data_IF_271899424393
#
_entry.id   IF_271899424393
#
_cell.length_a   1.000
_cell.length_b   1.000
_cell.length_c   1.000
_cell.angle_alpha   90.00
_cell.angle_beta   90.00
_cell.angle_gamma   90.00
#
_symmetry.space_group_name_H-M   'P 1'
#
loop_
_entity.id
_entity.type
_entity.pdbx_description
1 polymer ?
#
# COMPACT_ATOMS: atom_id res chain seq x y z
N UNK A 1 31.48 11.32 -17.78
CA UNK A 1 31.38 9.62 -17.41
C UNK A 1 29.84 9.49 -17.67
N UNK A 2 29.25 9.05 -18.62
CA UNK A 2 28.13 8.45 -18.34
C UNK A 2 28.08 7.26 -17.99
N UNK A 3 27.18 7.45 -16.96
CA UNK A 3 26.83 6.90 -16.08
C UNK A 3 25.71 5.63 -16.38
N UNK A 4 26.07 4.48 -16.42
CA UNK A 4 25.37 3.27 -16.76
C UNK A 4 23.77 3.46 -16.60
N UNK A 5 22.83 2.85 -17.32
CA UNK A 5 21.75 3.37 -17.29
C UNK A 5 21.33 2.35 -16.37
N UNK A 6 20.80 2.79 -15.07
CA UNK A 6 20.04 1.96 -13.94
C UNK A 6 19.97 0.98 -14.29
N UNK A 7 19.15 -0.05 -14.37
CA UNK A 7 18.34 -1.24 -14.72
C UNK A 7 17.07 -1.14 -13.70
N UNK A 8 15.94 -1.20 -14.05
CA UNK A 8 15.03 -1.44 -12.54
C UNK A 8 15.05 -1.95 -11.98
N UNK A 9 14.98 -1.68 -10.70
CA UNK A 9 14.76 -2.95 -9.57
C UNK A 9 13.64 -2.27 -8.40
N UNK A 10 13.71 -3.80 -7.72
CA UNK A 10 12.74 -3.43 -6.65
C UNK A 10 13.34 -3.35 -5.68
N UNK A 11 13.09 -1.64 -5.07
CA UNK A 11 14.20 -1.13 -4.10
C UNK A 11 13.27 -0.80 -2.70
N UNK A 12 11.84 -1.80 -3.26
CA UNK A 12 11.15 -1.71 -1.30
C UNK A 12 10.43 -2.49 -1.49
N UNK A 13 9.92 -3.26 -0.33
CA UNK A 13 8.94 -4.00 -0.29
C UNK A 13 7.96 -3.85 1.23
N UNK A 14 6.73 -2.65 1.11
CA UNK A 14 5.63 -2.81 2.47
C UNK A 14 4.42 -3.44 2.27
N UNK A 15 4.68 -4.44 3.46
CA UNK A 15 3.69 -4.81 3.91
C UNK A 15 2.75 -4.10 4.75
N UNK A 16 0.89 -4.32 4.94
CA UNK A 16 0.51 -2.96 5.79
C UNK A 16 -0.49 -4.40 6.68
N UNK A 17 0.39 -5.33 7.56
CA UNK A 17 -0.55 -6.55 7.56
C UNK A 17 -1.29 -6.07 8.49
N UNK A 18 -1.88 -5.15 9.39
CA UNK A 18 -3.19 -4.88 9.60
C UNK A 18 -4.14 -3.86 8.86
N UNK A 19 -5.34 -3.61 7.70
CA UNK A 19 -5.49 -3.22 7.21
C UNK A 19 -5.72 -1.67 8.06
N UNK A 20 -5.19 -0.56 6.81
CA UNK A 20 -5.24 0.95 7.71
C UNK A 20 -4.32 1.23 8.59
N UNK A 21 -3.19 0.54 9.21
CA UNK A 21 -2.59 0.62 10.04
C UNK A 21 -1.10 0.76 9.41
N UNK A 22 -0.06 1.04 10.35
CA UNK A 22 1.67 1.74 9.98
C UNK A 22 1.93 0.14 9.11
N UNK A 23 2.94 0.28 8.09
CA UNK A 23 3.45 -0.49 7.34
C UNK A 23 5.00 -1.45 8.05
N UNK A 24 5.00 -2.52 7.52
CA UNK A 24 6.09 -2.78 8.21
C UNK A 24 7.48 -3.12 6.84
N UNK A 25 8.59 -3.06 6.15
CA UNK A 25 9.30 -3.21 5.47
C UNK A 25 10.08 -4.20 5.82
N UNK A 26 10.05 -5.03 4.73
CA UNK A 26 10.85 -6.54 4.49
C UNK A 26 11.91 -6.58 3.71
N UNK A 27 12.61 -7.08 3.92
CA UNK A 27 14.05 -7.55 2.33
C UNK A 27 13.59 -8.52 1.59
N UNK A 28 12.41 -9.53 2.23
CA UNK A 28 11.63 -10.27 0.99
C UNK A 28 9.94 -10.93 1.65
N UNK A 29 9.37 -10.94 0.51
CA UNK A 29 8.25 -11.51 0.69
C UNK A 29 7.45 -12.39 -0.05
N UNK A 30 6.94 -13.44 0.20
CA UNK A 30 6.39 -14.38 -0.38
C UNK A 30 5.01 -13.72 -0.96
N UNK A 31 5.00 -14.71 -2.19
CA UNK A 31 3.30 -14.63 -2.77
C UNK A 31 2.33 -15.77 -1.89
N UNK A 32 1.74 -15.48 -1.50
CA UNK A 32 0.28 -15.54 -0.67
C UNK A 32 -0.62 -16.11 -2.27
N UNK A 33 -1.63 -17.10 -1.21
CA UNK A 33 -2.86 -17.99 -1.82
C UNK A 33 -3.79 -17.11 -3.02
N UNK A 34 -4.24 -15.26 -2.22
CA UNK A 34 -5.06 -14.74 -2.78
C UNK A 34 -3.81 -13.90 -4.00
N UNK A 35 -3.04 -14.23 -4.63
CA UNK A 35 -1.92 -13.36 -5.27
C UNK A 35 -1.26 -12.32 -4.51
N UNK A 36 -1.40 -11.56 -3.62
CA UNK A 36 -1.30 -10.77 -2.95
C UNK A 36 0.31 -11.48 -2.48
N UNK A 37 0.79 -10.64 -1.15
CA UNK A 37 2.08 -10.70 -0.87
C UNK A 37 1.24 -11.68 0.44
N UNK A 38 1.90 -12.34 1.34
CA UNK A 38 1.82 -13.06 2.33
C UNK A 38 2.13 -11.95 3.45
N UNK A 39 0.84 -12.02 4.57
CA UNK A 39 0.45 -11.26 5.41
C UNK A 39 0.39 -10.02 5.17
N UNK A 40 0.47 -9.53 4.05
CA UNK A 40 -0.65 -7.97 3.27
C UNK A 40 -1.76 -7.84 3.43
N UNK A 41 -1.89 -6.90 4.32
CA UNK A 41 -3.42 -6.90 4.72
C UNK A 41 -4.32 -8.57 5.37
N UNK A 42 -3.52 -9.10 5.82
CA UNK A 42 -4.08 -10.21 6.41
C UNK A 42 -5.26 -9.98 7.55
N UNK A 43 -4.89 -9.00 8.42
CA UNK A 43 -5.81 -8.00 9.17
C UNK A 43 -6.63 -7.61 9.02
N UNK A 44 -7.96 -7.20 8.95
CA UNK A 44 -9.09 -6.11 9.30
C UNK A 44 -9.99 -5.58 10.00
N UNK A 45 -10.06 -4.87 10.55
CA UNK A 45 -11.21 -4.40 12.32
C UNK A 45 -12.51 -4.02 11.56
N UNK A 46 -13.42 -5.12 12.45
CA UNK A 46 -14.84 -4.88 11.94
C UNK A 46 -15.71 -3.97 13.50
N UNK A 47 -16.85 -3.44 13.12
CA UNK A 47 -17.41 -3.28 14.07
C UNK A 47 -18.36 -3.96 14.64
N UNK A 48 -19.26 -4.02 14.99
CA UNK A 48 -20.48 -5.10 15.74
C UNK A 48 -21.22 -5.38 14.82
N UNK A 49 -21.75 -4.34 13.68
CA UNK A 49 -22.32 -4.11 12.78
C UNK A 49 -21.59 -5.29 11.56
N UNK A 50 -20.80 -5.19 11.34
CA UNK A 50 -19.72 -5.87 10.15
C UNK A 50 -18.79 -5.04 9.46
N UNK A 51 -19.16 -3.50 9.61
CA UNK A 51 -18.38 -2.79 8.82
C UNK A 51 -17.33 -2.71 8.94
N UNK A 52 -16.75 -2.23 7.86
CA UNK A 52 -15.19 -2.32 7.97
C UNK A 52 -14.50 -0.59 8.94
N UNK A 53 -13.93 -0.99 9.80
CA UNK A 53 -13.33 0.27 10.24
C UNK A 53 -11.75 0.58 9.69
N UNK A 54 -11.77 1.80 9.08
CA UNK A 54 -10.75 1.93 8.37
C UNK A 54 -10.65 3.61 8.25
N UNK A 55 -9.33 4.16 7.19
CA UNK A 55 -8.67 4.90 7.71
C UNK A 55 -9.33 5.86 6.36
N UNK A 56 -10.57 5.28 5.26
CA UNK A 56 -11.70 6.23 4.67
C UNK A 56 -12.55 6.90 5.33
N UNK A 57 -13.42 5.76 6.46
CA UNK A 57 -14.29 6.58 7.14
C UNK A 57 -14.32 6.78 8.77
N UNK A 58 -12.74 6.33 8.91
CA UNK A 58 -12.24 6.59 10.30
C UNK A 58 -11.16 7.53 10.46
N UNK A 59 -11.05 8.42 10.75
CA UNK A 59 -10.22 9.73 10.83
C UNK A 59 -9.24 8.67 12.48
N UNK A 60 -9.41 8.86 13.09
CA UNK A 60 -9.27 8.04 14.26
C UNK A 60 -7.93 6.97 14.26
N UNK A 61 -8.18 6.08 13.45
CA UNK A 61 -7.74 4.78 13.34
C UNK A 61 -6.20 5.92 12.59
N UNK A 62 -5.72 6.58 11.92
CA UNK A 62 -4.71 7.51 12.23
C UNK A 62 -4.03 7.84 13.21
N UNK A 63 -4.02 7.85 14.25
CA UNK A 63 -3.76 8.13 15.60
C UNK A 63 -3.11 7.01 16.38
N UNK A 64 -3.40 5.88 15.61
CA UNK A 64 -2.99 4.64 16.16
C UNK A 64 -1.41 3.99 15.24
N UNK A 65 -0.37 3.76 16.15
CA UNK A 65 1.04 3.55 15.82
C UNK A 65 0.77 1.89 16.18
N UNK A 66 1.47 0.76 15.09
CA UNK A 66 1.66 -0.08 15.11
C UNK A 66 3.49 -0.53 14.23
N UNK A 67 3.91 -1.34 15.52
CA UNK A 67 5.19 -1.51 15.12
C UNK A 67 5.37 -3.02 15.43
N UNK A 68 5.83 -3.71 13.79
CA UNK A 68 5.94 -5.14 13.91
C UNK A 68 7.18 -5.58 14.00
N UNK A 69 7.13 -6.82 14.26
CA UNK A 69 8.08 -8.21 14.43
C UNK A 69 8.65 -8.28 13.02
N UNK A 70 9.66 -7.88 12.31
CA UNK A 70 10.41 -8.22 10.94
C UNK A 70 9.50 -9.27 10.46
N UNK A 71 9.30 -10.44 11.03
CA UNK A 71 8.60 -11.59 10.55
C UNK A 71 7.16 -11.83 10.29
N UNK A 72 6.60 -10.66 11.13
CA UNK A 72 5.37 -10.49 11.05
C UNK A 72 4.63 -11.09 12.25
N UNK A 73 5.08 -11.69 13.04
CA UNK A 73 5.00 -12.76 14.09
C UNK A 73 4.51 -12.01 15.44
N UNK A 74 4.47 -10.73 15.65
CA UNK A 74 3.88 -9.52 16.57
C UNK A 74 3.61 -8.25 15.84
N UNK A 75 3.14 -8.00 16.68
CA UNK A 75 2.92 -6.24 16.54
C UNK A 75 2.57 -5.74 17.87
N UNK A 76 3.27 -4.70 18.01
CA UNK A 76 2.84 -3.33 18.91
C UNK A 76 2.23 -2.01 18.74
N UNK A 77 0.93 -2.37 19.13
CA UNK A 77 -0.08 -1.10 19.18
C UNK A 77 0.00 0.14 20.66
N UNK A 78 0.05 1.54 19.88
CA UNK A 78 0.22 2.34 21.07
C UNK A 78 -0.22 3.24 20.16
N UNK A 79 -0.87 4.40 21.00
CA UNK A 79 -1.66 5.58 20.85
C UNK A 79 -0.14 6.90 21.28
N UNK A 80 0.62 7.23 20.69
CA UNK A 80 1.26 8.53 21.02
C UNK A 80 0.28 9.47 21.96
N UNK A 81 0.63 9.89 23.24
CA UNK A 81 -0.64 11.25 23.07
C UNK A 81 -1.52 11.36 23.44
N UNK A 82 -2.17 10.36 23.56
CA UNK A 82 -3.61 9.73 23.69
C UNK A 82 -3.69 10.31 25.17
N UNK A 83 -4.75 11.29 25.99
CA UNK A 83 -5.31 11.26 27.38
C UNK A 83 -6.05 10.30 27.74
N UNK A 84 -6.71 9.41 26.77
CA UNK A 84 -7.79 7.74 27.29
C UNK A 84 -6.62 7.15 27.91
N UNK A 85 -5.16 7.42 28.14
CA UNK A 85 -3.94 6.36 28.68
C UNK A 85 -4.15 4.87 28.22
N UNK A 86 -4.40 5.03 26.86
CA UNK A 86 -4.68 3.76 25.93
C UNK A 86 -3.53 2.92 26.22
N UNK A 87 -3.06 1.96 26.47
CA UNK A 87 -1.91 0.99 26.97
C UNK A 87 -0.89 0.76 25.77
N UNK A 88 0.16 0.81 25.71
CA UNK A 88 1.00 0.31 24.89
C UNK A 88 0.95 -0.95 25.09
N UNK A 89 0.79 -2.04 24.18
CA UNK A 89 0.60 -3.83 23.77
C UNK A 89 1.15 -4.20 22.90
N UNK A 90 2.00 -4.85 23.23
CA UNK A 90 2.72 -6.29 21.79
C UNK A 90 1.43 -7.23 21.91
N UNK A 91 0.90 -7.86 20.84
CA UNK A 91 0.09 -8.97 20.42
C UNK A 91 0.73 -9.65 19.45
N UNK A 92 0.94 -11.27 19.73
CA UNK A 92 1.34 -12.36 19.37
C UNK A 92 0.58 -12.61 17.75
N UNK A 93 0.11 -12.29 16.55
CA UNK A 93 -0.29 -13.05 15.69
C UNK A 93 0.02 -14.50 15.19
N UNK A 94 -1.15 -14.93 14.64
CA UNK A 94 -2.52 -14.77 15.00
C UNK A 94 -3.03 -15.13 15.95
N UNK A 95 -2.10 -15.17 17.41
CA UNK A 95 -2.75 -16.04 18.76
C UNK A 95 -3.27 -14.82 19.20
N UNK A 96 -3.27 -13.66 19.41
CA UNK A 96 -3.44 -12.79 20.33
C UNK A 96 -4.90 -12.14 19.85
N UNK A 97 -5.30 -12.64 18.76
CA UNK A 97 -6.43 -11.81 18.14
C UNK A 97 -7.66 -11.32 19.16
N UNK A 98 -8.20 -11.97 19.73
CA UNK A 98 -9.33 -11.71 20.89
C UNK A 98 -8.52 -10.35 21.58
N UNK A 99 -7.64 -10.45 22.37
CA UNK A 99 -6.67 -9.43 22.82
C UNK A 99 -6.61 -8.04 22.27
N UNK A 100 -6.38 -8.02 20.74
CA UNK A 100 -6.06 -7.32 19.90
C UNK A 100 -6.93 -6.67 19.72
N UNK A 101 -8.47 -7.72 19.60
CA UNK A 101 -9.68 -6.91 19.39
C UNK A 101 -10.09 -6.12 20.66
N UNK A 102 -9.69 -6.50 21.62
CA UNK A 102 -10.40 -5.51 22.98
C UNK A 102 -9.72 -4.19 23.12
N UNK A 103 -8.24 -4.32 22.80
CA UNK A 103 -7.46 -3.26 22.87
C UNK A 103 -8.17 -2.50 21.58
N UNK A 104 -8.19 -2.71 20.53
CA UNK A 104 -9.13 -1.91 19.54
C UNK A 104 -10.75 -1.15 19.83
N UNK A 105 -11.42 -1.91 20.70
CA UNK A 105 -12.87 -1.66 21.43
C UNK A 105 -12.88 -0.95 22.33
N UNK A 106 -11.25 -1.24 23.25
CA UNK A 106 -11.36 0.15 24.48
C UNK A 106 -10.75 1.66 23.37
N UNK A 107 -10.23 1.40 22.40
CA UNK A 107 -9.38 2.35 21.90
C UNK A 107 -10.55 3.40 20.89
N UNK A 108 -11.38 2.70 20.24
CA UNK A 108 -12.86 3.12 19.49
C UNK A 108 -13.55 2.93 20.41
N UNK A 109 -13.91 3.23 21.88
CA UNK A 109 -15.30 3.21 22.65
C UNK A 109 -16.36 2.31 22.06
N UNK A 110 -15.93 1.33 21.17
CA UNK A 110 -17.25 0.36 20.95
C UNK A 110 -16.55 -0.59 20.67
N UNK A 111 -17.15 -1.92 20.32
CA UNK A 111 -17.11 -3.48 19.80
C UNK A 111 -16.37 -3.73 18.60
N UNK A 112 -14.99 -3.76 18.57
CA UNK A 112 -14.47 -3.85 17.52
C UNK A 112 -14.03 -5.24 17.29
N UNK A 113 -13.91 -6.26 16.18
CA UNK A 113 -13.44 -7.75 15.94
C UNK A 113 -12.53 -7.23 15.29
N UNK A 114 -10.84 -7.85 14.95
CA UNK A 114 -9.79 -7.95 14.28
C UNK A 114 -10.81 -9.58 13.57
N UNK A 115 -9.95 -9.50 12.33
CA UNK A 115 -10.43 -10.50 11.20
C UNK A 115 -9.48 -11.07 10.76
N UNK A 116 -8.93 -12.31 10.29
CA UNK A 116 -7.73 -12.80 9.76
C UNK A 116 -7.94 -13.40 8.38
N UNK A 117 -7.59 -13.20 7.47
CA UNK A 117 -7.76 -14.04 6.18
C UNK A 117 -6.12 -14.11 5.84
N UNK A 118 -5.93 -15.44 5.17
CA UNK A 118 -5.17 -15.80 4.28
C UNK A 118 -4.43 -15.29 3.17
N UNK A 119 -5.69 -14.78 2.40
CA UNK A 119 -5.86 -14.60 0.97
C UNK A 119 -5.68 -12.93 1.35
N UNK A 120 -5.86 -12.57 2.28
CA UNK A 120 -5.59 -10.75 2.78
C UNK A 120 -7.37 -10.35 2.62
N UNK A 121 -7.04 -8.66 2.58
CA UNK A 121 -8.41 -8.21 2.45
C UNK A 121 -8.24 -7.08 1.63
N UNK A 122 -8.01 -7.15 0.07
CA UNK A 122 -7.22 -6.17 -0.68
C UNK A 122 -8.82 -5.23 -1.07
N UNK A 123 -8.49 -4.21 -1.29
CA UNK A 123 -9.32 -2.96 -1.40
C UNK A 123 -10.07 -3.59 -3.53
N UNK A 124 -8.97 -4.21 -4.39
CA UNK A 124 -9.46 -4.32 -5.19
C UNK A 124 -9.51 -5.96 -5.80
N UNK A 125 -11.00 -6.46 -5.91
CA UNK A 125 -11.22 -7.49 -5.45
C UNK A 125 -10.72 -8.36 -6.88
N UNK A 126 -10.56 -7.77 -8.15
CA UNK A 126 -9.99 -7.87 -9.57
C UNK A 126 -8.30 -7.80 -9.93
N UNK A 127 -8.18 -6.51 -9.08
CA UNK A 127 -6.82 -7.03 -8.87
C UNK A 127 -5.66 -7.14 -7.86
N UNK A 128 -5.89 -8.15 -7.04
CA UNK A 128 -5.63 -8.83 -5.42
C UNK A 128 -3.99 -8.18 -5.19
N UNK A 129 -2.86 -8.59 -6.36
CA UNK A 129 -1.80 -8.70 -6.50
C UNK A 129 -1.69 -7.46 -5.92
N UNK A 130 0.22 -7.45 -5.62
CA UNK A 130 0.86 -5.89 -5.23
C UNK A 130 0.77 -4.96 -6.00
N UNK A 131 0.31 -3.55 -5.56
CA UNK A 131 0.81 -2.68 -5.98
C UNK A 131 1.83 -2.02 -6.58
N UNK A 132 2.34 -1.64 -7.37
CA UNK A 132 3.67 -1.04 -8.13
C UNK A 132 3.39 0.37 -8.54
N UNK A 133 4.81 0.83 -7.87
CA UNK A 133 4.87 2.77 -7.69
C UNK A 133 6.49 2.57 -8.19
N UNK A 134 6.76 3.58 -8.52
CA UNK A 134 8.47 3.92 -9.07
C UNK A 134 9.05 4.90 -8.02
N UNK A 135 9.88 4.72 -7.72
CA UNK A 135 10.67 5.60 -6.45
C UNK A 135 10.49 7.35 -7.08
N UNK A 136 10.55 7.27 -8.33
CA UNK A 136 10.92 8.89 -9.64
C UNK A 136 9.78 9.20 -9.15
N UNK A 137 7.69 8.34 -8.57
CA UNK A 137 6.76 8.69 -8.72
C UNK A 137 6.16 9.69 -7.74
N UNK A 138 6.72 9.17 -6.52
CA UNK A 138 6.41 9.32 -4.94
C UNK A 138 7.13 10.72 -4.99
N UNK A 139 8.85 10.45 -5.72
CA UNK A 139 9.63 12.10 -5.22
C UNK A 139 8.90 13.16 -6.15
N UNK A 140 7.91 12.79 -7.31
CA UNK A 140 7.00 13.79 -8.18
C UNK A 140 6.02 14.40 -7.06
N UNK A 141 5.79 13.64 -6.45
CA UNK A 141 4.60 13.95 -5.70
C UNK A 141 4.97 14.78 -4.21
N UNK A 142 6.32 14.20 -3.59
CA UNK A 142 6.57 14.97 -2.74
C UNK A 142 7.04 16.73 -3.54
N UNK A 143 7.23 16.65 -4.79
CA UNK A 143 7.94 18.08 -5.03
C UNK A 143 6.76 18.97 -5.16
N UNK A 144 5.38 18.13 -5.37
CA UNK A 144 4.40 19.18 -5.12
C UNK A 144 4.15 20.12 -3.77
N UNK A 145 4.30 19.60 -2.88
CA UNK A 145 3.73 19.26 -1.47
C UNK A 145 5.14 19.77 -0.69
N UNK A 146 5.54 21.41 0.19
CA UNK A 146 6.68 22.05 0.51
C UNK A 146 6.71 21.53 1.83
N UNK A 147 7.53 20.39 2.31
CA UNK A 147 8.04 19.67 3.31
C UNK A 147 7.36 18.24 3.52
N UNK A 148 7.04 17.90 2.58
CA UNK A 148 6.46 16.26 2.15
C UNK A 148 7.91 15.99 1.98
N UNK A 149 8.02 14.28 2.93
CA UNK A 149 8.89 13.95 2.88
C UNK A 149 8.60 12.51 2.06
N UNK A 150 9.73 11.93 1.09
CA UNK A 150 9.16 10.47 0.55
C UNK A 150 8.91 9.67 0.93
N UNK A 151 9.02 9.51 2.90
CA UNK A 151 8.29 8.37 3.66
C UNK A 151 6.65 8.59 3.87
N UNK A 152 6.82 10.10 3.59
CA UNK A 152 5.21 10.47 4.40
C UNK A 152 4.44 10.31 2.77
N UNK A 153 4.77 10.49 1.80
CA UNK A 153 4.41 10.07 0.61
C UNK A 153 3.83 8.64 0.51
N UNK A 154 4.55 7.27 0.95
CA UNK A 154 4.72 6.00 1.13
C UNK A 154 3.53 5.69 1.99
N UNK A 155 3.85 6.92 3.28
CA UNK A 155 2.82 6.26 4.17
C UNK A 155 1.43 6.68 3.81
N UNK A 156 1.09 7.70 2.68
CA UNK A 156 0.04 8.07 2.35
C UNK A 156 -0.69 7.54 0.87
N UNK A 157 -0.13 7.13 0.48
CA UNK A 157 -0.35 6.16 -0.80
C UNK A 157 -0.02 4.76 -0.64
N UNK A 158 -0.03 4.50 0.50
CA UNK A 158 0.23 2.90 0.66
C UNK A 158 0.42 2.08 -0.17
N UNK A 159 1.40 1.60 -1.08
CA UNK A 159 1.90 1.20 -2.32
C UNK A 159 2.87 -0.28 -1.41
N UNK A 160 2.75 -0.92 -2.32
CA UNK A 160 3.52 -2.37 -1.92
C UNK A 160 4.53 -2.68 -2.28
N UNK A 161 4.91 -2.52 -3.78
CA UNK A 161 6.31 -2.60 -4.22
C UNK A 161 6.71 -1.23 -4.62
N UNK A 162 7.85 -0.83 -4.95
CA UNK A 162 8.58 0.20 -5.23
C UNK A 162 9.52 0.15 -5.83
N UNK A 163 10.03 0.47 -7.48
CA UNK A 163 11.07 0.22 -8.15
C UNK A 163 11.84 1.37 -8.43
N UNK A 164 12.93 1.40 -8.26
CA UNK A 164 14.01 2.14 -8.97
C UNK A 164 14.76 2.13 -9.73
N UNK A 165 15.53 3.38 -10.69
CA UNK A 165 16.15 2.99 -11.62
C UNK A 165 15.17 3.23 -12.99
N UNK A 166 13.97 3.91 -12.70
CA UNK A 166 12.92 4.45 -13.43
C UNK A 166 12.69 6.01 -13.48
N UNK A 167 11.88 6.72 -14.48
CA UNK A 167 11.40 7.70 -14.50
C UNK A 167 10.61 7.57 -13.77
N UNK A 168 9.62 8.85 -13.52
CA UNK A 168 8.33 9.29 -13.08
C UNK A 168 7.49 8.68 -13.44
N UNK A 169 6.11 7.56 -13.17
CA UNK A 169 5.03 7.45 -13.79
C UNK A 169 5.75 6.17 -14.54
N UNK A 170 6.78 5.33 -14.87
CA UNK A 170 6.60 4.83 -15.06
C UNK A 170 6.19 3.59 -15.02
N UNK A 171 5.58 2.97 -14.32
CA UNK A 171 4.44 2.10 -13.78
C UNK A 171 3.15 2.25 -14.12
N UNK A 172 3.17 3.41 -15.56
CA UNK A 172 1.73 3.65 -16.31
C UNK A 172 1.82 2.81 -17.75
N UNK A 173 3.16 2.13 -17.88
CA UNK A 173 3.38 1.05 -19.03
C UNK A 173 2.90 -0.13 -18.43
N UNK A 174 2.81 -0.14 -17.36
CA UNK A 174 2.71 -1.98 -16.82
C UNK A 174 0.63 -2.18 -17.18
N UNK A 175 -0.22 -1.16 -17.69
CA UNK A 175 -1.55 -1.87 -18.13
C UNK A 175 -1.41 -1.36 -19.61
N UNK A 176 -2.46 -1.97 -19.89
CA UNK A 176 -2.78 -1.80 -21.93
C UNK A 176 -3.64 -0.56 -21.81
N UNK A 177 -3.89 -0.80 -23.33
CA UNK A 177 -5.19 0.71 -23.41
C UNK A 177 -6.86 0.02 -23.01
N UNK A 178 -6.94 -1.60 -23.57
CA UNK A 178 -8.17 -1.80 -22.95
C UNK A 178 -8.04 -2.57 -21.82
N UNK A 179 -9.63 -2.61 -20.71
CA UNK A 179 -9.80 -2.87 -19.25
C UNK A 179 -9.24 -4.49 -19.38
N UNK A 180 -9.15 -4.77 -20.43
CA UNK A 180 -8.89 -6.44 -20.81
C UNK A 180 -7.45 -6.75 -20.69
N UNK A 181 -6.83 -5.87 -21.64
CA UNK A 181 -5.34 -6.14 -21.89
C UNK A 181 -4.34 -5.95 -20.48
N UNK A 182 -4.10 -7.07 -20.61
CA UNK A 182 -3.11 -6.88 -19.16
C UNK A 182 -1.55 -6.72 -19.88
N UNK A 183 -0.51 -6.34 -19.38
CA UNK A 183 0.56 -6.23 -19.51
C UNK A 183 1.45 -7.10 -18.55
N UNK A 184 2.10 -7.86 -19.16
CA UNK A 184 3.18 -8.96 -18.30
C UNK A 184 4.33 -8.86 -18.54
N UNK A 185 4.72 -8.52 -17.06
CA UNK A 185 5.90 -8.18 -16.69
C UNK A 185 6.63 -9.45 -15.76
N UNK A 186 7.82 -9.21 -15.10
CA UNK A 186 8.31 -10.13 -13.98
C UNK A 186 9.70 -9.44 -13.22
N UNK A 187 9.20 -9.74 -11.99
CA UNK A 187 10.15 -9.62 -10.84
C UNK A 187 10.98 -10.59 -10.44
N UNK A 188 11.92 -10.58 -10.29
CA UNK A 188 12.85 -11.74 -10.10
C UNK A 188 12.25 -13.18 -10.54
N UNK A 189 11.61 -13.84 -9.90
CA UNK A 189 11.41 -14.97 -10.54
C UNK A 189 9.68 -14.97 -10.72
N UNK A 190 8.87 -14.17 -10.32
CA UNK A 190 7.85 -13.90 -9.91
C UNK A 190 7.47 -13.12 -11.05
N UNK A 191 6.25 -13.99 -12.07
CA UNK A 191 5.36 -13.24 -13.10
C UNK A 191 4.67 -12.23 -12.71
N UNK A 192 3.83 -11.11 -12.89
CA UNK A 192 2.87 -10.42 -12.89
C UNK A 192 1.84 -10.04 -14.00
N UNK A 193 1.02 -9.58 -13.63
CA UNK A 193 -0.03 -8.92 -15.20
C UNK A 193 -0.26 -7.91 -14.39
N UNK A 194 0.16 -6.15 -14.85
CA UNK A 194 -0.50 -5.24 -14.50
C UNK A 194 -1.84 -4.88 -14.78
N UNK A 195 -3.09 -4.50 -14.57
CA UNK A 195 -4.61 -4.37 -14.04
C UNK A 195 -4.72 -2.88 -15.15
N UNK A 196 -4.86 -1.82 -13.84
CA UNK A 196 -5.27 -1.04 -13.95
C UNK A 196 -4.68 0.42 -13.49
N UNK A 197 -4.37 1.71 -13.75
CA UNK A 197 -4.19 2.35 -13.00
C UNK A 197 -4.61 2.63 -11.37
N UNK A 198 -3.93 2.68 -10.52
CA UNK A 198 -4.53 2.45 -9.09
C UNK A 198 -5.36 4.03 -8.61
N UNK A 199 -6.67 3.68 -8.62
CA UNK A 199 -7.78 5.36 -8.36
C UNK A 199 -7.43 5.45 -6.90
N UNK A 200 -6.95 6.34 -6.55
CA UNK A 200 -6.69 6.59 -5.34
C UNK A 200 -7.95 7.26 -4.11
N UNK A 201 -8.01 6.62 -3.23
CA UNK A 201 -8.96 6.87 -2.32
C UNK A 201 -9.25 8.25 -1.42
N UNK A 202 -9.86 8.45 -0.51
CA UNK A 202 -10.01 9.61 0.64
C UNK A 202 -8.36 9.66 1.32
N UNK A 203 -8.04 8.91 1.74
CA UNK A 203 -6.63 8.12 2.43
C UNK A 203 -5.30 9.84 2.25
N UNK A 204 -4.88 9.08 0.87
CA UNK A 204 -3.72 9.93 0.43
C UNK A 204 -3.66 11.59 1.05
N UNK A 205 -5.36 12.53 1.14
CA UNK A 205 -4.90 13.86 2.04
C UNK A 205 -4.87 13.87 3.86
N UNK A 206 -4.69 12.62 4.08
CA UNK A 206 -4.92 12.50 5.31
C UNK A 206 -3.86 12.74 5.35
N UNK A 207 -3.17 13.26 6.94
CA UNK A 207 -1.77 13.00 7.28
C UNK A 207 -1.96 11.93 8.21
N UNK A 208 -0.70 10.47 7.77
CA UNK A 208 -0.80 9.25 8.08
C UNK A 208 -0.45 9.23 9.64
N UNK A 209 -0.49 10.69 10.56
CA UNK A 209 -0.42 10.24 11.92
C UNK A 209 -0.92 10.86 12.69
N UNK A 210 -1.78 11.80 12.30
CA UNK A 210 -3.26 12.28 13.10
C UNK A 210 -4.39 12.58 12.68
N UNK A 211 -4.47 11.83 11.02
CA UNK A 211 -5.73 11.87 10.08
C UNK A 211 -6.67 13.37 9.62
N UNK A 212 -5.56 14.79 10.10
CA UNK A 212 -5.48 16.06 9.14
C UNK A 212 -6.11 15.73 7.63
N UNK A 213 -7.17 16.13 7.67
CA UNK A 213 -7.14 16.49 5.86
C UNK A 213 -6.29 17.62 5.11
N UNK A 214 -5.24 17.25 4.11
CA UNK A 214 -4.31 18.63 3.81
C UNK A 214 -5.16 18.88 2.54
N UNK A 215 -5.73 19.87 2.67
CA UNK A 215 -6.87 20.69 2.00
C UNK A 215 -6.16 20.91 0.34
N UNK A 216 -7.01 20.85 -0.27
CA UNK A 216 -6.17 20.97 -1.86
C UNK A 216 -5.43 19.64 -2.58
N UNK A 217 -4.97 18.75 -1.63
CA UNK A 217 -4.17 17.35 -2.08
C UNK A 217 -4.69 16.85 -3.15
N UNK A 218 -5.92 16.48 -3.48
CA UNK A 218 -6.29 15.34 -4.15
C UNK A 218 -6.05 16.54 -5.35
N UNK A 219 -6.50 18.03 -5.81
CA UNK A 219 -6.97 19.08 -6.79
C UNK A 219 -5.31 19.36 -7.50
N UNK A 220 -4.37 19.63 -6.39
CA UNK A 220 -2.65 20.07 -6.71
C UNK A 220 -2.76 18.53 -7.36
N UNK A 221 -2.67 17.13 -6.59
CA UNK A 221 -1.81 16.03 -7.78
C UNK A 221 -2.73 16.11 -8.55
N UNK A 222 -3.77 15.71 -8.78
CA UNK A 222 -4.76 15.87 -10.04
C UNK A 222 -4.23 16.29 -11.13
N UNK A 223 -4.13 17.81 -11.14
CA UNK A 223 -3.72 18.64 -11.80
C UNK A 223 -2.41 18.80 -12.45
N UNK A 224 -1.36 18.42 -11.96
CA UNK A 224 0.06 17.91 -12.06
C UNK A 224 -0.23 17.08 -13.34
N UNK A 225 -0.81 15.80 -12.43
CA UNK A 225 -0.99 14.36 -13.12
C UNK A 225 -1.49 14.53 -14.64
N UNK A 226 -2.38 15.14 -14.92
CA UNK A 226 -2.58 16.05 -16.20
C UNK A 226 -1.83 16.53 -17.21
N UNK A 227 -1.19 17.37 -16.33
CA UNK A 227 -0.34 18.16 -17.07
C UNK A 227 1.01 17.34 -17.43
N UNK A 228 1.44 15.75 -16.71
CA UNK A 228 2.39 15.29 -17.43
C UNK A 228 2.49 13.67 -17.48
N UNK A 229 1.68 13.53 -18.08
CA UNK A 229 1.40 12.39 -18.51
C UNK A 229 2.53 11.81 -18.98
N UNK A 230 3.38 11.03 -19.37
CA UNK A 230 3.92 10.43 -20.28
C UNK A 230 3.72 9.82 -21.32
N UNK A 231 4.45 9.67 -22.65
CA UNK A 231 3.86 9.26 -23.73
C UNK A 231 3.90 7.67 -23.90
N UNK A 232 4.47 7.40 -22.89
CA UNK A 232 3.95 5.61 -22.51
C UNK A 232 2.31 5.16 -21.74
N UNK A 233 1.88 6.34 -21.42
CA UNK A 233 0.66 6.25 -20.45
C UNK A 233 -0.41 5.85 -21.32
N UNK A 234 -1.23 4.60 -21.38
CA UNK A 234 -2.57 4.61 -21.74
C UNK A 234 -3.88 5.16 -21.00
N UNK A 235 -3.74 6.80 -21.74
CA UNK A 235 -4.80 8.06 -20.81
C UNK A 235 -5.85 7.16 -21.03
N UNK A 236 -6.51 7.05 -21.96
CA UNK A 236 -7.46 6.15 -22.46
C UNK A 236 -8.51 5.46 -20.84
N UNK A 237 -7.44 4.90 -20.56
CA UNK A 237 -7.68 4.52 -18.92
C UNK A 237 -7.80 5.42 -18.00
N UNK A 238 -7.98 6.50 -17.66
CA UNK A 238 -7.83 7.64 -16.91
C UNK A 238 -9.12 8.12 -16.83
N UNK A 239 -10.18 7.78 -16.46
CA UNK A 239 -11.50 8.32 -16.26
C UNK A 239 -11.33 9.79 -15.71
N UNK A 240 -10.35 9.95 -14.57
CA UNK A 240 -9.64 10.91 -13.66
C UNK A 240 -8.55 10.87 -13.37
N UNK A 241 -7.50 12.13 -12.80
CA UNK A 241 -5.95 12.16 -12.76
C UNK A 241 -5.69 11.55 -11.38
N UNK A 242 -6.70 11.50 -10.35
CA UNK A 242 -6.08 11.02 -9.17
C UNK A 242 -5.89 9.72 -8.83
N UNK A 243 -5.16 9.34 -9.99
CA UNK A 243 -3.97 8.41 -10.26
C UNK A 243 -2.85 8.08 -9.98
N UNK A 244 -1.89 6.67 -8.68
CA UNK A 244 -0.72 6.79 -8.68
C UNK A 244 -0.67 5.15 -8.75
N UNK A 245 0.04 4.69 -9.00
CA UNK A 245 0.95 2.60 -8.96
C UNK A 245 -0.41 2.39 -9.90
N UNK A 246 -0.05 1.18 -10.14
CA UNK A 246 -0.03 -0.02 -10.60
C UNK A 246 -1.16 -1.16 -9.95
N UNK A 247 -2.07 -1.66 -10.31
CA UNK A 247 -2.67 -2.57 -9.58
C UNK A 247 -2.27 -4.24 -10.50
N UNK A 248 -1.90 -4.93 -10.15
CA UNK A 248 -1.59 -5.84 -10.57
C UNK A 248 -2.45 -6.94 -9.88
N UNK A 249 -2.07 -8.24 -10.81
CA UNK A 249 -2.37 -9.86 -10.64
C UNK A 249 -1.42 -10.60 -10.56
N UNK A 250 -1.32 -11.45 -9.44
CA UNK A 250 -0.33 -12.47 -9.84
C UNK A 250 -0.98 -14.15 -9.92
N UNK A 251 -0.54 -14.96 -10.90
CA UNK A 251 -1.49 -16.27 -10.99
C UNK A 251 -1.00 -17.26 -9.53
N UNK A 252 -2.00 -18.32 -9.71
CA UNK A 252 -1.89 -19.21 -8.69
C UNK A 252 -0.75 -20.16 -8.61
N UNK A 253 -0.13 -19.89 -9.79
CA UNK A 253 1.13 -20.86 -10.02
C UNK A 253 2.24 -20.05 -9.56
N UNK A 254 2.47 -18.79 -9.42
CA UNK A 254 3.31 -18.26 -8.78
C UNK A 254 3.19 -18.14 -6.78
N UNK A 255 2.54 -18.72 -6.35
CA UNK A 255 2.13 -18.76 -4.72
C UNK A 255 3.27 -19.55 -4.47
N UNK A 256 3.71 -19.09 -3.33
CA UNK A 256 5.13 -19.61 -2.87
C UNK A 256 6.35 -18.99 -3.31
N UNK A 257 6.52 -18.41 -4.39
CA UNK A 257 7.83 -17.70 -4.69
C UNK A 257 7.93 -16.58 -3.90
N UNK A 258 9.47 -16.12 -3.91
CA UNK A 258 9.85 -15.12 -3.22
C UNK A 258 10.14 -13.49 -4.08
N UNK A 259 9.77 -12.72 -3.59
CA UNK A 259 10.22 -11.25 -4.00
C UNK A 259 11.49 -11.11 -2.86
N UNK A 260 12.61 -10.71 -3.75
CA UNK A 260 13.61 -9.82 -2.88
C UNK A 260 13.72 -8.17 -3.54
N UNK A 261 14.46 -7.70 -1.90
CA UNK A 261 14.71 -6.23 -2.31
C UNK A 261 16.18 -6.25 -3.59
N UNK A 262 16.43 -5.39 -4.47
CA UNK A 262 16.97 -5.87 -5.27
C UNK A 262 17.02 -7.13 -6.78
N UNK A 263 15.56 -7.18 -6.14
CA UNK A 263 15.37 -8.26 -8.31
C UNK A 263 15.14 -7.28 -9.28
N UNK A 264 15.65 -7.78 -9.82
CA UNK A 264 15.55 -7.11 -11.07
C UNK A 264 14.08 -7.18 -12.28
N UNK A 265 13.48 -5.95 -12.78
CA UNK A 265 12.44 -5.84 -13.21
C UNK A 265 12.42 -6.28 -14.55
N UNK A 266 11.82 -6.40 -15.17
CA UNK A 266 11.67 -7.04 -16.93
C UNK A 266 10.56 -6.93 -17.06
N UNK A 267 9.72 -6.28 -17.81
CA UNK A 267 8.92 -5.90 -18.73
C UNK A 267 8.94 -5.86 -20.36
#
# INVERSE_FOLDING_TARGET
>A
MISSPVSPRLANIRLHPIKSLDPVHVKEARIGPGGGLAFDRAWALYSVDGEWVNGKRTAAIHLIRAAYAPDVSAVTLSVPGDSRNIPTKTFAFPGDTAAASQWFSDFFEQSITVRHSSEGFPDDNIASGPTIVSTASLQAVCDLFPGMTIDEARQRFRTTLEIEGVPAFWEDQLFGEEERSAVRFRIGEVNFEGSNPCARCPVPPRDPRTGEIMHGFQKIFSDYRRSHVPNWTPESRFDHYYRLATNTRVASTETGKLLHVGDSVLS
#
